data_IF_694279962548
#
_entry.id   IF_694279962548
#
_cell.length_a   1.000
_cell.length_b   1.000
_cell.length_c   1.000
_cell.angle_alpha   90.00
_cell.angle_beta   90.00
_cell.angle_gamma   90.00
#
_symmetry.space_group_name_H-M   'P 1'
#
loop_
_entity.id
_entity.type
_entity.pdbx_description
1 polymer ?
2 polymer ?
3 non-polymer ?
4 non-polymer ?
5 water ?
#
# COMPACT_ATOMS: atom_id res chain seq x y z
N UNK A 1 12.54 19.71 3.03
CA UNK A 1 12.90 18.47 3.70
C UNK A 1 11.76 17.84 4.48
N UNK A 2 11.96 16.61 4.94
CA UNK A 2 10.90 15.89 5.64
C UNK A 2 10.61 16.51 7.01
N UNK A 3 9.50 17.25 7.11
CA UNK A 3 9.02 17.72 8.40
C UNK A 3 7.71 17.01 8.76
N UNK A 4 6.61 17.43 8.14
CA UNK A 4 5.32 16.79 8.41
C UNK A 4 5.07 15.70 7.39
N UNK A 5 4.13 14.81 7.70
CA UNK A 5 3.75 13.77 6.77
C UNK A 5 2.77 14.31 5.73
N UNK A 6 2.75 13.67 4.57
CA UNK A 6 1.83 14.06 3.50
C UNK A 6 0.92 12.90 3.15
N UNK A 7 -0.38 13.18 3.04
CA UNK A 7 -1.36 12.14 2.76
C UNK A 7 -1.90 12.30 1.36
N UNK A 8 -1.89 11.22 0.58
CA UNK A 8 -2.45 11.28 -0.76
C UNK A 8 -3.13 9.96 -1.13
N UNK A 9 -4.02 10.02 -2.12
CA UNK A 9 -4.73 8.83 -2.55
C UNK A 9 -4.48 8.56 -4.01
N UNK A 10 -4.49 7.28 -4.35
CA UNK A 10 -4.31 6.83 -5.72
C UNK A 10 -5.28 5.70 -6.01
N UNK A 11 -5.59 5.53 -7.29
CA UNK A 11 -6.44 4.44 -7.72
C UNK A 11 -5.66 3.71 -8.80
N UNK A 12 -5.42 2.41 -8.62
CA UNK A 12 -4.58 1.72 -9.59
C UNK A 12 -5.33 0.54 -10.22
N UNK A 13 -5.05 0.27 -11.49
CA UNK A 13 -5.74 -0.80 -12.23
C UNK A 13 -4.76 -1.79 -12.84
N UNK A 14 -5.05 -3.09 -12.70
CA UNK A 14 -4.17 -4.10 -13.26
C UNK A 14 -4.02 -3.98 -14.78
N UNK A 15 -5.03 -3.44 -15.46
CA UNK A 15 -4.95 -3.28 -16.93
C UNK A 15 -3.94 -2.21 -17.37
N UNK A 16 -3.42 -1.44 -16.42
CA UNK A 16 -2.38 -0.46 -16.69
C UNK A 16 -0.99 -1.03 -16.41
N UNK A 17 -0.90 -2.33 -16.18
CA UNK A 17 0.38 -2.96 -15.89
C UNK A 17 0.71 -3.97 -16.97
N UNK A 18 1.98 -4.34 -17.06
CA UNK A 18 2.41 -5.29 -18.08
C UNK A 18 1.96 -6.71 -17.78
N UNK A 19 1.99 -7.08 -16.50
CA UNK A 19 1.78 -8.48 -16.15
C UNK A 19 0.82 -8.66 -14.98
N UNK A 20 -0.16 -7.76 -14.88
CA UNK A 20 -1.23 -7.87 -13.90
C UNK A 20 -0.70 -7.81 -12.48
N UNK A 21 0.44 -7.16 -12.29
CA UNK A 21 0.95 -6.92 -10.94
C UNK A 21 1.28 -5.44 -10.82
N UNK A 22 0.92 -4.86 -9.68
CA UNK A 22 1.14 -3.43 -9.41
C UNK A 22 2.59 -3.13 -9.08
N UNK A 23 3.31 -4.13 -8.61
CA UNK A 23 4.72 -3.95 -8.34
C UNK A 23 5.01 -3.32 -6.98
N UNK A 24 4.24 -3.73 -5.97
CA UNK A 24 4.58 -3.39 -4.59
C UNK A 24 4.06 -4.45 -3.64
N UNK A 25 4.51 -4.41 -2.40
CA UNK A 25 3.95 -5.33 -1.44
C UNK A 25 3.36 -4.54 -0.27
N UNK A 26 2.50 -5.17 0.51
CA UNK A 26 1.94 -4.57 1.73
C UNK A 26 2.38 -5.41 2.91
N UNK A 27 3.02 -4.77 3.88
CA UNK A 27 3.50 -5.42 5.10
C UNK A 27 2.50 -5.24 6.22
N UNK A 28 2.00 -6.34 6.76
CA UNK A 28 1.15 -6.26 7.92
C UNK A 28 2.03 -6.40 9.15
N UNK A 29 2.04 -5.38 10.00
CA UNK A 29 2.93 -5.40 11.15
C UNK A 29 2.23 -5.03 12.45
N UNK A 30 2.81 -5.49 13.55
CA UNK A 30 2.44 -5.00 14.88
C UNK A 30 3.57 -4.11 15.32
N UNK A 31 3.25 -2.85 15.57
CA UNK A 31 4.27 -1.86 15.86
C UNK A 31 3.91 -1.18 17.18
N UNK A 32 4.68 -1.47 18.22
CA UNK A 32 4.38 -0.97 19.56
C UNK A 32 2.94 -1.29 19.94
N UNK A 33 2.52 -2.53 19.70
CA UNK A 33 1.20 -2.98 20.09
C UNK A 33 0.09 -2.56 19.14
N UNK A 34 0.42 -1.81 18.10
CA UNK A 34 -0.59 -1.32 17.16
C UNK A 34 -0.47 -1.97 15.79
N UNK A 35 -1.58 -2.40 15.22
CA UNK A 35 -1.56 -3.02 13.89
C UNK A 35 -1.52 -1.96 12.78
N UNK A 36 -0.53 -2.08 11.89
CA UNK A 36 -0.39 -1.12 10.80
C UNK A 36 -0.16 -1.83 9.47
N UNK A 37 -0.45 -1.15 8.37
CA UNK A 37 -0.16 -1.68 7.05
C UNK A 37 0.81 -0.72 6.40
N UNK A 38 1.90 -1.26 5.88
CA UNK A 38 2.90 -0.46 5.21
C UNK A 38 3.11 -0.90 3.76
N UNK A 39 3.40 0.06 2.89
CA UNK A 39 3.92 -0.21 1.57
C UNK A 39 5.35 -0.71 1.72
N UNK A 40 5.69 -1.73 0.94
CA UNK A 40 7.04 -2.29 0.90
C UNK A 40 7.34 -2.77 -0.53
N UNK A 41 8.60 -3.13 -0.79
CA UNK A 41 8.99 -3.82 -2.02
C UNK A 41 8.46 -3.17 -3.30
N UNK A 42 8.69 -1.86 -3.44
CA UNK A 42 8.26 -1.14 -4.62
C UNK A 42 9.22 -1.37 -5.79
N UNK A 43 8.75 -2.08 -6.82
CA UNK A 43 9.56 -2.32 -8.00
C UNK A 43 9.80 -1.01 -8.75
N UNK A 44 11.06 -0.77 -9.10
CA UNK A 44 11.39 0.37 -9.94
C UNK A 44 10.71 0.21 -11.29
N UNK A 45 10.10 1.29 -11.77
CA UNK A 45 9.37 1.33 -13.04
C UNK A 45 8.05 0.53 -13.04
N UNK A 46 7.63 0.03 -11.88
CA UNK A 46 6.32 -0.58 -11.76
C UNK A 46 5.23 0.47 -11.58
N UNK A 47 3.96 0.06 -11.66
CA UNK A 47 2.86 1.02 -11.59
C UNK A 47 2.82 1.78 -10.26
N UNK A 48 3.08 1.08 -9.16
CA UNK A 48 3.06 1.71 -7.83
C UNK A 48 4.12 2.79 -7.74
N UNK A 49 5.28 2.50 -8.32
CA UNK A 49 6.37 3.46 -8.39
C UNK A 49 5.97 4.70 -9.20
N UNK A 50 5.35 4.47 -10.35
CA UNK A 50 4.82 5.57 -11.17
C UNK A 50 3.84 6.45 -10.40
N UNK A 51 3.07 5.82 -9.53
CA UNK A 51 2.05 6.53 -8.77
C UNK A 51 2.64 7.17 -7.51
N UNK A 52 3.95 6.98 -7.31
CA UNK A 52 4.67 7.65 -6.25
C UNK A 52 4.68 6.95 -4.88
N UNK A 53 4.32 5.67 -4.84
CA UNK A 53 4.43 4.91 -3.60
C UNK A 53 5.88 4.66 -3.23
N UNK A 54 6.18 4.69 -1.93
CA UNK A 54 7.52 4.41 -1.43
C UNK A 54 7.45 3.35 -0.36
N UNK A 55 8.48 2.52 -0.26
CA UNK A 55 8.55 1.56 0.84
C UNK A 55 8.56 2.31 2.17
N UNK A 56 7.74 1.90 3.11
CA UNK A 56 7.66 2.59 4.39
C UNK A 56 6.47 3.53 4.48
N UNK A 57 5.86 3.86 3.35
CA UNK A 57 4.60 4.61 3.37
C UNK A 57 3.57 3.87 4.20
N UNK A 58 2.84 4.58 5.05
CA UNK A 58 1.79 3.93 5.80
C UNK A 58 0.48 3.90 5.00
N UNK A 59 -0.18 2.75 4.96
CA UNK A 59 -1.49 2.67 4.29
C UNK A 59 -2.58 2.94 5.33
N UNK A 60 -3.28 4.05 5.12
CA UNK A 60 -4.34 4.51 6.03
C UNK A 60 -5.70 3.93 5.68
N UNK A 61 -5.95 3.77 4.39
CA UNK A 61 -7.21 3.21 3.90
C UNK A 61 -6.99 2.37 2.65
N UNK A 62 -7.80 1.35 2.50
CA UNK A 62 -7.91 0.64 1.23
C UNK A 62 -9.37 0.61 0.88
N UNK A 63 -9.70 1.06 -0.33
CA UNK A 63 -11.09 1.13 -0.78
C UNK A 63 -12.02 1.77 0.26
N UNK A 64 -11.63 2.94 0.76
CA UNK A 64 -12.44 3.73 1.70
C UNK A 64 -12.64 3.11 3.06
N UNK A 65 -11.86 2.08 3.38
CA UNK A 65 -11.91 1.46 4.70
C UNK A 65 -10.60 1.64 5.43
N UNK A 66 -10.66 2.06 6.69
CA UNK A 66 -9.46 2.26 7.50
C UNK A 66 -8.67 0.97 7.59
N UNK A 67 -7.34 1.08 7.58
CA UNK A 67 -6.48 -0.10 7.64
C UNK A 67 -6.76 -0.97 8.87
N UNK A 68 -7.06 -0.33 10.00
CA UNK A 68 -7.27 -1.06 11.24
C UNK A 68 -8.66 -1.67 11.30
N UNK A 69 -9.45 -1.45 10.26
CA UNK A 69 -10.77 -2.06 10.20
C UNK A 69 -10.78 -3.18 9.15
N UNK A 70 -9.60 -3.52 8.63
CA UNK A 70 -9.51 -4.62 7.67
C UNK A 70 -9.20 -5.95 8.35
N UNK A 71 -9.45 -7.05 7.65
CA UNK A 71 -8.97 -8.35 8.08
C UNK A 71 -8.42 -9.07 6.85
N UNK A 72 -7.91 -10.29 7.03
CA UNK A 72 -7.21 -10.94 5.93
C UNK A 72 -8.19 -11.37 4.85
N UNK A 73 -9.42 -11.70 5.24
CA UNK A 73 -10.46 -12.04 4.25
C UNK A 73 -10.75 -10.86 3.31
N UNK A 74 -10.81 -9.66 3.87
CA UNK A 74 -11.04 -8.46 3.07
C UNK A 74 -9.84 -8.12 2.18
N UNK A 75 -8.64 -8.29 2.74
CA UNK A 75 -7.39 -8.05 2.01
C UNK A 75 -7.33 -8.92 0.75
N UNK A 76 -7.60 -10.21 0.92
CA UNK A 76 -7.51 -11.12 -0.20
C UNK A 76 -8.58 -10.80 -1.23
N UNK A 77 -9.78 -10.47 -0.76
CA UNK A 77 -10.86 -10.12 -1.67
C UNK A 77 -10.46 -8.87 -2.46
N UNK A 78 -9.96 -7.85 -1.75
CA UNK A 78 -9.59 -6.58 -2.40
C UNK A 78 -8.51 -6.75 -3.47
N UNK A 79 -7.48 -7.55 -3.19
CA UNK A 79 -6.37 -7.63 -4.14
C UNK A 79 -6.57 -8.74 -5.19
N UNK A 80 -7.71 -9.41 -5.12
CA UNK A 80 -8.19 -10.28 -6.18
C UNK A 80 -8.90 -9.47 -7.28
N UNK A 81 -9.37 -8.27 -6.94
CA UNK A 81 -10.10 -7.43 -7.89
C UNK A 81 -9.18 -6.80 -8.94
N UNK A 82 -9.76 -6.38 -10.08
CA UNK A 82 -8.99 -5.77 -11.18
C UNK A 82 -8.45 -4.38 -10.84
N UNK A 83 -8.90 -3.79 -9.73
CA UNK A 83 -8.40 -2.48 -9.32
C UNK A 83 -8.53 -2.27 -7.82
N UNK A 84 -7.90 -1.22 -7.32
CA UNK A 84 -7.87 -0.97 -5.89
C UNK A 84 -7.53 0.50 -5.63
N UNK A 85 -8.10 1.05 -4.57
CA UNK A 85 -7.81 2.41 -4.17
C UNK A 85 -7.11 2.41 -2.82
N UNK A 86 -6.17 3.34 -2.65
CA UNK A 86 -5.36 3.44 -1.45
C UNK A 86 -5.24 4.88 -0.97
N UNK A 87 -5.29 5.06 0.34
CA UNK A 87 -4.95 6.32 0.97
C UNK A 87 -3.65 6.08 1.70
N UNK A 88 -2.59 6.82 1.37
CA UNK A 88 -1.31 6.55 2.02
C UNK A 88 -0.72 7.80 2.64
N UNK A 89 0.17 7.60 3.60
CA UNK A 89 0.80 8.72 4.27
C UNK A 89 2.31 8.56 4.17
N UNK A 90 2.99 9.62 3.75
CA UNK A 90 4.39 9.51 3.37
C UNK A 90 5.19 10.71 3.85
N UNK A 91 6.51 10.61 3.75
CA UNK A 91 7.40 11.76 3.88
C UNK A 91 8.00 12.06 2.51
N UNK A 92 8.38 13.32 2.25
CA UNK A 92 9.17 13.59 1.05
C UNK A 92 10.35 12.64 0.99
N UNK A 93 10.71 12.18 -0.19
CA UNK A 93 11.81 11.23 -0.38
C UNK A 93 13.10 11.77 0.21
N UNK A 94 13.24 13.09 0.15
CA UNK A 94 14.40 13.78 0.67
C UNK A 94 14.01 15.22 0.96
N UNK B 1 8.12 -6.10 13.73
CA UNK B 1 7.40 -7.38 13.77
C UNK B 1 6.43 -7.54 12.62
N UNK B 2 6.91 -8.10 11.52
CA UNK B 2 6.07 -8.31 10.35
C UNK B 2 5.39 -9.69 10.45
N UNK B 3 4.08 -9.77 10.27
CA UNK B 3 3.48 -11.10 10.30
C UNK B 3 2.94 -11.59 8.96
N UNK B 4 2.86 -10.70 7.97
CA UNK B 4 2.51 -11.13 6.61
C UNK B 4 2.94 -10.09 5.58
N UNK B 5 3.28 -10.57 4.39
CA UNK B 5 3.63 -9.70 3.28
C UNK B 5 2.73 -10.09 2.09
N UNK B 6 1.98 -9.13 1.53
CA UNK B 6 1.17 -9.41 0.34
C UNK B 6 1.93 -8.90 -0.87
N UNK B 7 2.17 -9.73 -1.88
CA UNK B 7 2.90 -9.25 -3.05
C UNK B 7 1.91 -9.02 -4.17
N UNK B 8 1.69 -7.76 -4.54
CA UNK B 8 0.61 -7.46 -5.46
C UNK B 8 1.06 -6.70 -6.72
X LIG C 1 15.16 15.59 10.84
X LIG C 1 13.88 15.42 11.53
X LIG C 1 13.15 14.11 11.21
X LIG C 1 13.21 13.75 9.81
X LIG C 1 14.41 14.03 9.05
X LIG C 1 15.01 15.39 9.39
X LIG C 1 12.20 12.90 9.20
X LIG C 1 11.66 11.85 10.15
X LIG C 1 10.62 12.43 10.90
X LIG C 1 15.67 16.96 10.98
X LIG C 1 15.47 17.52 12.38
X LIG C 1 16.81 18.61 12.94
X LIG C 1 17.86 17.77 13.49
X LIG C 1 17.33 19.41 11.84
X LIG C 1 16.29 19.49 13.97
X LIG D 1 9.46 -5.07 11.65
X LIG D 1 10.13 -5.85 10.72
X LIG D 1 10.20 -5.47 9.38
X LIG D 1 9.62 -4.31 8.89
X LIG D 1 8.92 -3.47 9.75
X LIG D 1 8.28 -2.21 9.30
X LIG D 1 7.60 -1.42 10.23
X LIG D 1 7.52 -1.79 11.57
X LIG D 1 8.11 -2.96 12.04
X LIG D 1 8.81 -3.82 11.19
X LIG D 1 8.30 -1.81 7.96
X LIG D 1 8.97 -0.57 7.57
X LIG D 1 7.59 -2.59 6.96
X LIG D 1 9.42 -5.58 13.17
X LIG D 1 10.44 -6.58 13.30
X LIG D 1 9.61 -4.50 14.11
#
# INVERSE_FOLDING_TARGET
GAMGKVTHSIHIEKSDTAADTYGFSLSSVEEDGIRRLYVNSVKETGLASKKGLKAGDEILEINNRAADALNSSMMEDFFSQPSVGLLVRTYPEL
NKDKEYYV
EPE N1 C2 C3 N4 C5 C6 C7 C8 O8 C9 C10 S O1S O2S O3S
ANS C1 C2 C3 C4 C4A C5 C6 C7 C8 C8A N CM1 CM2 S O1S O2S
#
